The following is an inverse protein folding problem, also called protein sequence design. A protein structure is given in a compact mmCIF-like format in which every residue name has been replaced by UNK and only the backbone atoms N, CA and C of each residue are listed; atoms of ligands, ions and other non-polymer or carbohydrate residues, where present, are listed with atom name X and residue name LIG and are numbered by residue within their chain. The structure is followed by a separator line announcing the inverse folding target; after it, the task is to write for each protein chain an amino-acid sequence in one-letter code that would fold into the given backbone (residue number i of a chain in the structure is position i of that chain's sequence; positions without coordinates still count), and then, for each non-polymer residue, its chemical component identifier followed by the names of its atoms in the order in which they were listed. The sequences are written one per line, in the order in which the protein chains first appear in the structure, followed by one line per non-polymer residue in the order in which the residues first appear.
data_IF_274016273342
#
_entry.id   IF_274016273342
#
_cell.length_a   1.000
_cell.length_b   1.000
_cell.length_c   1.000
_cell.angle_alpha   90.00
_cell.angle_beta   90.00
_cell.angle_gamma   90.00
#
_symmetry.space_group_name_H-M   'P 1'
#
loop_
_entity.id
_entity.type
_entity.pdbx_description
1 polymer ?
#
# COMPACT_ATOMS: atom_id res chain seq x y z
N UNK A 1 22.30 10.15 29.36
CA UNK A 1 22.55 10.47 28.94
C UNK A 1 22.75 10.33 28.42
N UNK A 2 22.23 10.39 28.61
CA UNK A 2 21.87 10.24 28.02
C UNK A 2 21.94 10.18 27.28
N UNK A 3 21.99 9.70 27.47
CA UNK A 3 21.96 9.76 26.42
C UNK A 3 21.69 9.73 26.20
N UNK A 4 21.81 9.83 26.35
CA UNK A 4 21.58 9.75 25.96
C UNK A 4 21.07 9.89 25.14
N UNK A 5 21.64 9.26 25.19
CA UNK A 5 20.90 9.71 24.55
C UNK A 5 20.53 9.50 23.79
N UNK A 6 20.71 9.47 24.15
CA UNK A 6 20.58 9.50 23.37
C UNK A 6 20.33 9.76 22.74
N UNK A 7 20.54 9.36 22.93
CA UNK A 7 20.47 9.58 22.53
C UNK A 7 19.96 9.36 21.26
N UNK A 8 20.06 8.74 21.80
CA UNK A 8 19.50 9.34 21.66
C UNK A 8 19.48 9.06 20.64
N UNK A 9 19.32 9.29 20.81
CA UNK A 9 18.78 9.27 20.18
C UNK A 9 18.78 9.32 19.49
N UNK A 10 18.50 10.15 19.65
CA UNK A 10 17.68 10.13 18.62
C UNK A 10 17.88 10.08 18.03
N UNK A 11 18.16 9.92 17.85
CA UNK A 11 17.49 9.83 17.41
C UNK A 11 17.12 9.74 16.75
N UNK A 12 16.59 9.57 16.55
CA UNK A 12 16.23 9.92 16.11
C UNK A 12 15.41 10.34 14.83
N UNK A 13 16.01 10.68 14.87
CA UNK A 13 15.68 10.98 14.04
C UNK A 13 15.36 10.83 12.84
N UNK A 14 15.83 9.49 12.48
CA UNK A 14 14.99 8.99 11.67
C UNK A 14 14.20 9.63 10.87
N UNK A 15 13.67 9.43 9.38
CA UNK A 15 12.59 9.82 8.90
C UNK A 15 11.33 9.31 9.49
N UNK A 16 10.26 10.09 10.07
CA UNK A 16 9.23 9.86 10.62
C UNK A 16 8.69 8.34 10.09
N UNK A 17 8.57 8.82 8.79
CA UNK A 17 8.27 7.53 7.25
C UNK A 17 8.60 6.41 8.06
N UNK A 18 9.78 6.39 7.92
CA UNK A 18 10.78 4.97 8.14
C UNK A 18 10.38 4.27 9.44
N UNK A 19 10.09 5.03 10.62
CA UNK A 19 10.16 4.58 11.95
C UNK A 19 8.49 4.16 11.82
N UNK A 20 7.48 4.29 11.37
CA UNK A 20 6.01 3.98 10.75
C UNK A 20 5.83 3.39 9.96
N UNK A 21 6.60 2.15 10.03
CA UNK A 21 6.45 1.28 9.24
C UNK A 21 5.95 0.17 9.75
N UNK A 22 4.72 -0.83 10.02
CA UNK A 22 4.51 -1.48 10.72
C UNK A 22 3.51 -2.91 10.60
N UNK A 23 3.66 -3.34 11.21
CA UNK A 23 3.79 -4.91 10.51
C UNK A 23 3.01 -5.18 8.94
N UNK A 24 1.61 -4.28 9.38
CA UNK A 24 0.62 -4.38 7.87
C UNK A 24 1.35 -3.89 6.83
N UNK A 25 1.74 -2.44 7.11
CA UNK A 25 2.85 -1.87 5.85
C UNK A 25 3.78 -3.26 5.18
N UNK A 26 4.87 -3.64 6.04
CA UNK A 26 5.96 -4.77 6.32
C UNK A 26 5.01 -5.43 4.96
N UNK A 27 4.17 -6.66 5.52
CA UNK A 27 3.19 -7.30 4.68
C UNK A 27 2.77 -6.75 3.03
N UNK A 28 2.19 -5.98 3.11
CA UNK A 28 1.63 -4.99 1.61
C UNK A 28 3.29 -4.51 1.26
N UNK A 29 4.35 -4.82 1.15
CA UNK A 29 5.79 -4.56 0.87
C UNK A 29 6.14 -5.73 0.60
N UNK A 30 6.14 -6.67 1.03
CA UNK A 30 6.48 -8.35 0.56
C UNK A 30 5.37 -8.65 -0.28
N UNK A 31 3.56 -8.16 -0.50
CA UNK A 31 3.21 -8.35 -1.61
C UNK A 31 4.04 -7.80 -3.08
N UNK A 32 4.39 -6.56 -2.96
CA UNK A 32 4.44 -5.62 -3.73
C UNK A 32 5.93 -6.65 -4.46
N UNK A 33 6.30 -6.81 -3.98
CA UNK A 33 7.70 -7.44 -4.09
C UNK A 33 7.60 -9.05 -4.44
N UNK A 34 6.56 -9.73 -4.04
CA UNK A 34 6.27 -10.80 -5.13
C UNK A 34 6.27 -10.61 -6.61
N UNK A 35 4.76 -10.09 -6.49
CA UNK A 35 4.13 -9.13 -7.66
C UNK A 35 5.45 -8.70 -8.64
N UNK A 36 6.71 -7.77 -8.42
CA UNK A 36 7.66 -7.28 -8.83
C UNK A 36 7.16 -6.06 -9.70
N UNK A 37 6.13 -5.99 -8.69
CA UNK A 37 5.59 -3.89 -8.99
C UNK A 37 6.92 -3.11 -8.95
N UNK A 38 7.30 -2.52 -10.02
CA UNK A 38 8.12 -1.49 -9.70
C UNK A 38 7.93 -0.23 -8.88
N UNK A 39 8.36 -0.07 -7.92
CA UNK A 39 8.06 1.15 -7.04
C UNK A 39 9.46 1.94 -6.63
N UNK A 40 9.45 3.29 -6.71
CA UNK A 40 10.65 3.87 -6.15
C UNK A 40 11.36 3.63 -4.85
N UNK A 41 10.24 3.46 -3.94
CA UNK A 41 10.37 3.25 -2.92
C UNK A 41 9.82 2.40 -1.95
N UNK A 42 9.79 1.73 -0.44
CA UNK A 42 9.19 1.37 0.76
C UNK A 42 8.07 2.24 0.77
N UNK A 43 8.31 3.54 0.92
CA UNK A 43 7.13 4.69 1.39
C UNK A 43 6.01 4.77 0.00
N UNK A 44 6.83 4.97 -0.96
CA UNK A 44 5.88 4.56 -2.59
C UNK A 44 5.20 3.57 -2.82
N UNK A 45 5.51 2.88 -2.00
CA UNK A 45 4.49 1.32 -2.10
C UNK A 45 3.09 1.52 -1.10
N UNK A 46 3.23 1.34 -0.03
CA UNK A 46 2.79 1.88 1.29
C UNK A 46 1.75 3.20 1.42
N UNK A 47 2.05 3.59 0.42
CA UNK A 47 1.34 5.32 -0.59
C UNK A 47 0.21 4.64 -1.59
N UNK A 48 0.93 3.84 -2.12
CA UNK A 48 -0.28 3.34 -3.35
C UNK A 48 -1.07 2.29 -2.83
N UNK A 49 -0.58 1.65 -1.80
CA UNK A 49 -1.88 0.79 -1.01
C UNK A 49 -2.58 1.12 -0.26
N UNK A 50 -2.08 2.11 0.32
CA UNK A 50 -3.22 2.67 1.35
C UNK A 50 -4.01 4.05 0.34
N UNK A 51 -3.76 4.26 -0.74
CA UNK A 51 -4.37 5.16 -1.84
C UNK A 51 -5.71 4.19 -2.25
N UNK A 52 -4.99 2.67 -2.67
CA UNK A 52 -6.32 1.94 -3.08
C UNK A 52 -7.77 2.05 -2.34
N UNK A 53 -7.18 2.21 -0.61
CA UNK A 53 -8.16 1.56 -0.11
C UNK A 53 -9.27 2.86 0.32
N UNK A 54 -8.04 4.23 0.11
CA UNK A 54 -8.71 5.62 0.28
C UNK A 54 -9.97 5.71 -0.64
N UNK A 55 -9.77 5.30 -1.84
CA UNK A 55 -10.17 4.91 -3.09
C UNK A 55 -11.51 4.39 -2.81
N UNK A 56 -11.55 3.07 -2.58
CA UNK A 56 -12.42 1.80 -1.93
C UNK A 56 -13.44 2.46 -1.23
N UNK A 57 -13.01 3.73 -0.22
CA UNK A 57 -14.00 3.89 0.97
C UNK A 57 -14.66 5.19 -0.11
N UNK A 58 -14.32 5.59 -0.72
CA UNK A 58 -14.58 7.20 -1.61
C UNK A 58 -16.02 6.32 -2.64
N UNK A 59 -15.06 4.92 -3.09
CA UNK A 59 -16.13 4.30 -4.21
C UNK A 59 -17.27 3.44 -4.07
N UNK A 60 -17.35 3.37 -3.03
CA UNK A 60 -18.08 2.27 -1.63
C UNK A 60 -19.85 2.20 -2.52
N UNK A 61 -19.97 3.13 -3.15
CA UNK A 61 -21.29 2.98 -3.54
C UNK A 61 -21.58 2.23 -5.09
N UNK A 62 -20.95 2.20 -5.47
CA UNK A 62 -20.15 1.87 -7.28
C UNK A 62 -18.48 0.94 -6.93
N UNK A 63 -18.83 -0.25 -6.49
CA UNK A 63 -17.18 -0.98 -5.98
C UNK A 63 -16.96 -1.40 -7.12
N UNK A 64 -17.55 -2.05 -8.02
CA UNK A 64 -17.25 -2.76 -9.66
C UNK A 64 -16.10 -1.59 -9.96
N UNK A 65 -17.10 -0.47 -10.34
CA UNK A 65 -16.09 0.37 -10.62
C UNK A 65 -15.36 0.71 -10.88
N UNK A 66 -15.29 1.14 -9.36
CA UNK A 66 -14.14 1.71 -8.22
C UNK A 66 -12.96 0.97 -8.64
N UNK A 67 -13.27 -0.11 -8.35
CA UNK A 67 -11.69 -1.53 -8.87
C UNK A 67 -11.45 -1.10 -9.97
N UNK A 68 -12.14 -1.12 -11.15
CA UNK A 68 -11.79 -1.47 -12.37
C UNK A 68 -11.33 0.04 -12.54
N UNK A 69 -11.52 1.00 -11.95
CA UNK A 69 -10.79 2.38 -12.31
C UNK A 69 -9.21 2.27 -11.67
N UNK A 70 -9.33 1.57 -10.62
CA UNK A 70 -8.13 1.45 -9.93
C UNK A 70 -7.23 0.55 -11.02
N UNK A 71 -7.52 -0.50 -11.46
CA UNK A 71 -6.91 -1.71 -12.19
C UNK A 71 -6.40 -0.43 -13.65
N UNK A 72 -7.20 -0.44 -13.97
CA UNK A 72 -7.38 0.72 -15.29
C UNK A 72 -6.00 1.94 -15.16
N UNK A 73 -6.11 2.73 -13.81
CA UNK A 73 -5.53 3.52 -13.33
C UNK A 73 -3.69 3.09 -13.38
N UNK A 74 -3.53 1.72 -12.93
CA UNK A 74 -2.15 1.14 -12.55
C UNK A 74 -1.78 0.47 -14.35
N UNK A 75 -2.41 0.43 -14.81
CA UNK A 75 -2.11 -0.04 -16.31
C UNK A 75 -2.26 1.16 -17.11
N UNK A 76 -2.06 2.17 -16.84
CA UNK A 76 -1.96 3.55 -17.61
C UNK A 76 -0.99 3.87 -17.02
N UNK A 77 -0.07 3.29 -15.32
CA UNK A 77 1.24 3.46 -15.20
C UNK A 77 2.29 2.59 -15.67
N UNK A 78 1.76 1.88 -16.43
CA UNK A 78 2.76 1.25 -16.91
C UNK A 78 2.59 -0.29 -16.04
N UNK A 79 1.99 -1.35 -15.62
CA UNK A 79 1.39 -2.16 -15.02
C UNK A 79 0.32 -2.86 -16.08
N UNK A 80 0.98 -4.48 -16.36
CA UNK A 80 0.06 -5.74 -16.92
C UNK A 80 -1.22 -5.46 -16.26
N UNK A 81 -2.24 -6.02 -16.71
CA UNK A 81 -3.89 -6.09 -16.17
C UNK A 81 -3.76 -7.10 -14.69
N UNK A 82 -3.05 -8.19 -14.98
CA UNK A 82 -2.77 -9.04 -14.04
C UNK A 82 -2.02 -8.79 -12.49
N UNK A 83 -1.29 -7.89 -13.11
CA UNK A 83 -0.27 -7.11 -11.65
C UNK A 83 -1.14 -6.14 -10.80
N UNK A 84 -1.53 -5.24 -11.59
CA UNK A 84 -2.59 -4.36 -11.81
C UNK A 84 -3.10 -4.91 -10.62
N UNK A 85 -4.19 -5.80 -11.19
CA UNK A 85 -5.92 -6.82 -10.20
C UNK A 85 -5.19 -7.22 -8.90
N UNK A 86 -4.13 -7.76 -8.78
CA UNK A 86 -3.01 -8.60 -8.06
C UNK A 86 -2.43 -7.25 -6.52
N UNK A 87 -2.40 -6.27 -7.25
CA UNK A 87 -1.86 -5.18 -6.32
C UNK A 87 -2.91 -4.70 -5.76
N UNK A 88 -4.09 -4.08 -6.34
CA UNK A 88 -5.60 -3.86 -5.92
C UNK A 88 -5.89 -5.29 -4.54
N UNK A 89 -6.05 -6.09 -5.18
CA UNK A 89 -6.65 -7.30 -4.33
C UNK A 89 -5.31 -7.24 -3.01
N UNK A 90 -4.06 -7.32 -2.64
CA UNK A 90 -3.19 -7.12 -2.08
C UNK A 90 -3.34 -5.88 -1.15
N UNK A 91 -3.70 -4.41 -2.14
CA UNK A 91 -3.75 -3.43 -1.11
C UNK A 91 -4.96 -3.72 0.15
N UNK A 92 -6.58 -4.36 -0.57
CA UNK A 92 -7.53 -4.84 -0.08
C UNK A 92 -7.30 -5.13 1.27
N UNK A 93 -6.60 -6.77 0.63
CA UNK A 93 -6.37 -7.74 1.99
C UNK A 93 -5.72 -7.25 2.85
N UNK A 94 -4.68 -6.28 2.85
CA UNK A 94 -3.73 -5.57 4.02
C UNK A 94 -4.37 -4.48 4.94
N UNK A 95 -5.35 -3.36 4.23
CA UNK A 95 -5.67 -2.38 4.12
C UNK A 95 -6.73 -2.01 4.84
N UNK A 96 -7.75 -2.90 3.81
CA UNK A 96 -8.78 -2.79 4.08
C UNK A 96 -9.85 -4.48 3.87
N UNK A 97 -9.64 -5.17 4.52
CA UNK A 97 -9.96 -6.58 4.59
C UNK A 97 -11.57 -6.49 4.13
N UNK A 98 -12.52 -5.09 4.69
CA UNK A 98 -13.87 -5.15 4.33
C UNK A 98 -14.37 -5.42 3.46
N UNK A 99 -13.63 -4.88 2.35
CA UNK A 99 -13.89 -4.71 0.92
C UNK A 99 -13.00 -5.94 0.34
N UNK A 100 -13.12 -7.45 0.99
CA UNK A 100 -12.38 -8.27 -0.09
C UNK A 100 -12.93 -9.13 -0.80
N UNK A 101 -14.22 -9.41 -0.38
CA UNK A 101 -15.15 -10.25 -1.39
C UNK A 101 -15.78 -9.00 -2.78
N UNK A 102 -15.15 -7.89 -2.56
CA UNK A 102 -15.61 -6.94 -4.41
C UNK A 102 -14.35 -7.01 -4.97
N UNK A 103 -13.23 -7.24 -4.61
CA UNK A 103 -11.87 -7.12 -5.47
C UNK A 103 -11.74 -8.17 -6.02
N UNK A 104 -12.84 -9.65 -6.03
CA UNK A 104 -12.86 -10.87 -6.73
C UNK A 104 -11.28 -11.33 -5.99
N UNK A 105 -11.96 -12.43 -5.21
CA UNK A 105 -10.61 -13.17 -4.63
C UNK A 105 -10.64 -14.66 -5.35
#
# INVERSE_FOLDING_TARGET
LVAGAALGTGLTTATPALADVTAQDQQFIDIVEQLAVPVKSDEDAIKIGREVCQSMDAGRVEPVRTVRGLVTGLQNQGLDKGKAANLVRGAVATYCPQYGSLVGR
#
